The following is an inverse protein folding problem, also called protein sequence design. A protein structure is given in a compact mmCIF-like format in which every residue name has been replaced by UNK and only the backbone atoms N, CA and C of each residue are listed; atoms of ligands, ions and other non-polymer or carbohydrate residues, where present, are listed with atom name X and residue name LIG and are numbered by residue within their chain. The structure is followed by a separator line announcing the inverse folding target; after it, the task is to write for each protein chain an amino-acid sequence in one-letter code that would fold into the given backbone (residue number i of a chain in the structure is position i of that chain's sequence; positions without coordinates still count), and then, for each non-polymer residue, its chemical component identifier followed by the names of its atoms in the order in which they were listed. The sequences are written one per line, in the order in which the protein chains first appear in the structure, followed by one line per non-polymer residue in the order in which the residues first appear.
data_IF_167878721877
#
_entry.id   IF_167878721877
#
_cell.length_a   1.000
_cell.length_b   1.000
_cell.length_c   1.000
_cell.angle_alpha   90.00
_cell.angle_beta   90.00
_cell.angle_gamma   90.00
#
_symmetry.space_group_name_H-M   'P 1'
#
loop_
_entity.id
_entity.type
_entity.pdbx_description
1 polymer ?
#
# COMPACT_ATOMS: atom_id res chain seq x y z
N UNK A 1 14.47 -10.73 19.88
CA UNK A 1 14.05 -10.67 18.13
C UNK A 1 14.57 -11.95 17.56
N UNK A 2 15.11 -12.97 17.97
CA UNK A 2 15.78 -14.40 17.61
C UNK A 2 14.02 -15.11 17.75
N UNK A 3 13.45 -14.99 18.39
CA UNK A 3 11.58 -15.84 18.71
C UNK A 3 10.60 -15.35 17.41
N UNK A 4 11.02 -13.75 17.15
CA UNK A 4 10.52 -13.17 16.24
C UNK A 4 10.09 -13.42 14.92
N UNK A 5 12.01 -13.47 14.60
CA UNK A 5 12.32 -13.93 13.51
C UNK A 5 12.14 -15.56 13.30
N UNK A 6 12.21 -16.29 14.29
CA UNK A 6 11.80 -17.75 14.30
C UNK A 6 10.10 -17.93 13.70
N UNK A 7 9.66 -16.78 14.12
CA UNK A 7 8.51 -17.27 13.87
C UNK A 7 7.97 -16.75 12.49
N UNK A 8 8.46 -16.16 11.63
CA UNK A 8 8.39 -15.44 10.38
C UNK A 8 8.94 -15.97 9.82
N UNK A 9 10.42 -17.14 9.43
CA UNK A 9 10.61 -17.69 8.71
C UNK A 9 10.14 -19.06 8.77
N UNK A 10 9.72 -19.64 9.78
CA UNK A 10 8.66 -20.94 9.77
C UNK A 10 8.06 -21.17 8.43
N UNK A 11 8.39 -22.24 8.08
CA UNK A 11 7.97 -22.41 6.44
C UNK A 11 6.26 -22.54 6.23
N UNK A 12 5.68 -22.76 7.60
CA UNK A 12 4.57 -22.57 7.47
C UNK A 12 3.76 -21.45 7.70
N UNK A 13 4.79 -19.95 7.60
CA UNK A 13 4.28 -18.47 8.13
C UNK A 13 5.07 -18.18 7.19
N UNK A 14 5.53 -18.54 6.18
CA UNK A 14 5.77 -18.08 5.11
C UNK A 14 4.83 -17.37 3.62
N UNK A 15 3.69 -17.99 3.78
CA UNK A 15 2.63 -17.25 2.71
C UNK A 15 1.70 -16.22 3.78
N UNK A 16 1.76 -15.92 5.57
CA UNK A 16 1.22 -15.09 5.65
C UNK A 16 1.94 -13.90 5.84
N UNK A 17 3.40 -13.76 5.98
CA UNK A 17 4.27 -13.46 5.91
C UNK A 17 4.59 -12.46 4.41
N UNK A 18 4.27 -12.95 3.40
CA UNK A 18 4.13 -12.32 2.17
C UNK A 18 3.06 -11.77 2.23
N UNK A 19 1.56 -12.25 2.70
CA UNK A 19 0.22 -11.28 2.66
C UNK A 19 0.53 -10.06 3.31
N UNK A 20 1.49 -10.05 4.44
CA UNK A 20 1.07 -9.27 5.19
C UNK A 20 2.50 -7.83 4.64
N UNK A 21 3.18 -8.46 3.73
CA UNK A 21 4.35 -7.25 3.30
C UNK A 21 3.15 -6.74 1.92
N UNK A 22 2.61 -7.75 1.43
CA UNK A 22 1.42 -7.12 0.31
C UNK A 22 0.36 -6.39 0.39
N UNK A 23 -0.45 -6.93 1.97
CA UNK A 23 -1.32 -5.52 2.45
C UNK A 23 0.06 -4.18 3.14
N UNK A 24 0.75 -4.25 2.56
CA UNK A 24 1.55 -2.79 3.93
C UNK A 24 1.74 -2.25 2.39
N UNK A 25 2.11 -3.10 1.61
CA UNK A 25 2.23 -2.04 0.10
C UNK A 25 1.01 -1.58 -0.43
N UNK A 26 0.31 -2.46 -0.56
CA UNK A 26 -1.03 -1.90 -1.14
C UNK A 26 -1.91 -0.50 -0.10
N UNK A 27 -1.83 -0.70 1.05
CA UNK A 27 -1.88 0.00 1.69
C UNK A 27 -1.27 1.22 1.84
N UNK A 28 0.18 1.28 1.51
CA UNK A 28 1.15 2.47 0.86
C UNK A 28 1.03 2.87 -0.16
N UNK A 29 0.61 2.10 -0.63
CA UNK A 29 0.20 2.90 -2.55
C UNK A 29 -1.31 3.35 -2.30
N UNK A 30 -2.29 3.00 -1.61
CA UNK A 30 -3.19 3.53 -1.31
C UNK A 30 -3.04 4.72 -0.66
N UNK A 31 -2.47 5.20 0.18
CA UNK A 31 -2.35 6.42 1.02
C UNK A 31 -1.84 7.16 0.89
N UNK A 32 -1.05 7.14 -0.59
CA UNK A 32 0.17 7.95 -1.86
C UNK A 32 -0.79 8.40 -2.66
N UNK A 33 -1.63 7.09 -3.05
CA UNK A 33 -2.69 8.31 -3.92
C UNK A 33 -3.99 8.98 -3.37
N UNK A 34 -4.20 8.60 -2.23
CA UNK A 34 -5.32 9.65 -1.39
C UNK A 34 -4.59 10.87 -1.60
N UNK A 35 -3.08 10.97 -1.13
CA UNK A 35 -2.82 12.36 -0.69
C UNK A 35 -2.51 12.81 -2.01
N UNK A 36 -2.22 12.41 -3.18
CA UNK A 36 -1.86 12.79 -4.40
C UNK A 36 -3.31 12.96 -4.65
N UNK A 37 -4.51 12.97 -4.42
CA UNK A 37 -5.69 13.15 -5.17
C UNK A 37 -6.34 14.32 -4.36
N UNK A 38 -6.13 14.01 -3.28
CA UNK A 38 -6.40 15.07 -1.77
C UNK A 38 -5.95 16.87 -2.40
N UNK A 39 -4.62 16.77 -2.76
CA UNK A 39 -4.19 17.90 -3.69
C UNK A 39 -4.79 18.18 -4.95
N UNK A 40 -4.95 17.57 -5.82
CA UNK A 40 -5.99 17.86 -7.11
C UNK A 40 -7.28 18.53 -6.61
N UNK A 41 -7.91 17.90 -5.42
CA UNK A 41 -9.06 17.96 -5.05
C UNK A 41 -8.97 19.80 -4.51
N UNK A 42 -7.68 20.21 -3.47
CA UNK A 42 -7.75 21.16 -3.28
C UNK A 42 -7.43 22.45 -4.27
N UNK A 43 -7.19 21.79 -5.49
CA UNK A 43 -6.42 22.88 -6.27
C UNK A 43 -7.53 23.07 -7.56
N UNK A 44 -8.37 22.42 -7.03
CA UNK A 44 -10.08 22.41 -7.97
C UNK A 44 -9.77 21.50 -9.35
N UNK A 45 -8.37 20.70 -9.71
CA UNK A 45 -8.20 19.78 -10.23
C UNK A 45 -8.91 18.23 -10.43
N UNK A 46 -9.99 17.84 -10.53
CA UNK A 46 -10.97 16.96 -9.99
C UNK A 46 -10.63 16.28 -11.52
N UNK A 47 -10.15 16.32 -12.76
CA UNK A 47 -10.47 16.21 -13.58
C UNK A 47 -8.95 15.16 -14.10
N UNK A 48 -8.18 15.76 -13.46
CA UNK A 48 -6.80 15.05 -13.53
C UNK A 48 -6.32 13.88 -12.79
N UNK A 49 -7.51 13.92 -11.34
CA UNK A 49 -7.45 12.39 -10.97
C UNK A 49 -8.31 10.78 -11.91
N UNK A 50 -8.71 11.23 -12.53
CA UNK A 50 -9.54 10.18 -13.71
C UNK A 50 -8.09 10.23 -14.24
N UNK A 51 -7.60 11.09 -15.61
CA UNK A 51 -6.39 10.97 -15.98
C UNK A 51 -5.43 10.47 -15.45
N UNK A 52 -5.05 10.22 -14.07
CA UNK A 52 -4.03 9.46 -13.75
C UNK A 52 -4.12 8.09 -13.11
N UNK A 53 -5.55 7.79 -12.88
CA UNK A 53 -5.85 6.40 -12.61
C UNK A 53 -5.96 5.53 -13.80
N UNK A 54 -6.64 5.84 -14.73
CA UNK A 54 -7.61 5.61 -15.78
C UNK A 54 -6.51 5.38 -17.33
N UNK A 55 -6.23 6.37 -17.66
CA UNK A 55 -5.54 6.97 -18.90
C UNK A 55 -3.53 6.56 -18.55
#
# INVERSE_FOLDING_TARGET
MENFLAILTRPDNIPIAGMLVAVLFCLWVGIRQALKNDRFIQNGDRDRIYEDMIE
#
